data_IF_334500951223
#
_entry.id   IF_334500951223
#
_cell.length_a   1.000
_cell.length_b   1.000
_cell.length_c   1.000
_cell.angle_alpha   90.00
_cell.angle_beta   90.00
_cell.angle_gamma   90.00
#
_symmetry.space_group_name_H-M   'P 1'
#
loop_
_entity.id
_entity.type
_entity.pdbx_description
1 polymer ?
#
# COMPACT_ATOMS: atom_id res chain seq x y z
N UNK A 1 -6.54 11.22 -11.46
CA UNK A 1 -6.23 10.57 -10.59
C UNK A 1 -6.78 9.31 -9.72
N UNK A 2 -6.61 8.22 -10.29
CA UNK A 2 -6.95 7.12 -9.42
C UNK A 2 -6.76 6.74 -7.67
N UNK A 3 -8.12 6.41 -7.22
CA UNK A 3 -7.66 5.81 -6.10
C UNK A 3 -7.75 4.86 -6.01
N UNK A 4 -6.31 4.14 -5.35
CA UNK A 4 -6.43 2.26 -5.32
C UNK A 4 -6.33 1.89 -3.69
N UNK A 5 -7.58 1.14 -3.55
CA UNK A 5 -7.39 0.57 -1.97
C UNK A 5 -7.19 -0.66 -2.13
N UNK A 6 -6.21 -0.97 -1.27
CA UNK A 6 -5.70 -2.32 -0.95
C UNK A 6 -5.93 -2.73 0.99
N UNK A 7 -6.23 -4.01 1.06
CA UNK A 7 -6.48 -4.38 2.50
C UNK A 7 -5.04 -5.05 2.60
N UNK A 8 -4.72 -4.56 3.72
CA UNK A 8 -3.04 -5.12 4.55
C UNK A 8 -3.15 -5.21 5.85
N UNK A 9 -2.59 -6.45 6.21
CA UNK A 9 -2.31 -6.89 7.68
C UNK A 9 -1.79 -6.03 8.86
N UNK A 10 -1.92 -4.48 8.68
CA UNK A 10 -1.47 -3.70 9.42
C UNK A 10 -1.84 -4.05 10.91
N UNK A 11 -0.73 -4.77 11.54
CA UNK A 11 -0.82 -5.19 13.26
C UNK A 11 -0.13 -3.80 13.91
N UNK A 12 0.62 -2.81 13.89
CA UNK A 12 1.14 -1.74 14.19
C UNK A 12 1.31 -0.76 13.26
N UNK A 13 1.29 -0.05 13.95
CA UNK A 13 1.48 2.03 13.31
C UNK A 13 3.29 1.67 12.40
N UNK A 14 4.31 1.03 12.23
CA UNK A 14 5.45 0.66 12.05
C UNK A 14 5.16 -0.18 10.75
N UNK A 15 4.05 -1.17 10.79
CA UNK A 15 3.81 -1.73 9.02
C UNK A 15 3.10 -0.65 8.30
N UNK A 16 2.15 0.38 8.94
CA UNK A 16 1.39 1.44 8.02
C UNK A 16 2.46 2.41 7.59
N UNK A 17 3.36 2.98 8.66
CA UNK A 17 4.82 3.56 8.23
C UNK A 17 5.83 3.22 6.95
N UNK A 18 5.86 1.44 7.12
CA UNK A 18 7.13 1.09 6.12
C UNK A 18 5.82 1.04 4.84
N UNK A 19 4.87 0.76 4.85
CA UNK A 19 3.95 0.66 3.48
C UNK A 19 3.70 1.95 2.99
N UNK A 20 3.33 3.12 3.94
CA UNK A 20 4.03 4.67 3.34
C UNK A 20 5.25 4.86 2.71
N UNK A 21 6.09 3.95 3.51
CA UNK A 21 7.86 4.28 2.76
C UNK A 21 7.84 3.96 1.20
N UNK A 22 7.03 2.70 1.30
CA UNK A 22 7.22 2.32 -0.34
C UNK A 22 6.97 2.98 -1.07
N UNK A 23 5.11 3.28 -1.25
CA UNK A 23 4.65 3.90 -1.89
C UNK A 23 5.44 5.43 -2.14
N UNK A 24 5.72 6.17 -0.86
CA UNK A 24 6.60 7.52 -1.12
C UNK A 24 7.32 7.27 -2.45
N UNK A 25 8.14 6.08 -2.30
CA UNK A 25 9.52 5.58 -3.11
C UNK A 25 9.00 5.24 -4.39
N UNK A 26 7.77 5.46 -4.89
CA UNK A 26 7.08 5.05 -5.92
C UNK A 26 7.12 6.08 -7.13
N UNK A 27 7.47 6.24 -8.01
CA UNK A 27 7.67 6.84 -9.12
C UNK A 27 5.62 6.71 -9.48
N UNK A 28 5.05 8.21 -9.73
CA UNK A 28 3.47 8.35 -9.73
C UNK A 28 2.75 8.07 -8.42
N UNK A 29 3.35 7.97 -7.64
CA UNK A 29 2.34 7.73 -6.11
C UNK A 29 2.26 9.29 -5.52
N UNK A 30 1.21 9.85 -5.49
CA UNK A 30 0.78 11.04 -4.75
C UNK A 30 0.58 11.39 -3.68
N UNK A 31 0.11 10.79 -2.59
CA UNK A 31 -0.43 10.32 -1.59
C UNK A 31 -0.59 8.83 -1.16
N UNK A 32 -0.55 8.64 0.00
CA UNK A 32 -1.38 6.94 0.68
C UNK A 32 -1.68 7.63 1.93
N UNK A 33 -2.89 6.96 2.14
CA UNK A 33 -3.63 7.10 3.54
C UNK A 33 -3.43 5.65 3.85
N UNK A 34 -3.60 5.52 5.27
CA UNK A 34 -3.52 3.82 6.04
C UNK A 34 -4.43 4.08 6.98
N UNK A 35 -5.57 2.82 7.12
CA UNK A 35 -6.35 2.66 7.94
C UNK A 35 -6.42 1.92 8.64
N UNK A 36 -5.64 1.65 10.43
CA UNK A 36 -5.41 0.73 10.98
C UNK A 36 -6.94 0.16 11.55
N UNK A 37 -7.89 1.43 11.69
CA UNK A 37 -9.21 0.32 12.09
C UNK A 37 -9.89 -0.56 11.27
N UNK A 38 -9.79 0.17 10.13
CA UNK A 38 -10.12 -0.74 9.31
C UNK A 38 -9.13 -1.67 8.00
N UNK A 39 -8.21 -1.77 8.47
CA UNK A 39 -7.07 -2.33 7.98
C UNK A 39 -6.74 -2.16 6.65
N UNK A 40 -6.91 -1.01 5.88
CA UNK A 40 -7.13 -0.26 4.64
C UNK A 40 -5.83 0.89 4.19
N UNK A 41 -5.27 0.71 3.24
CA UNK A 41 -4.48 1.61 2.45
C UNK A 41 -5.15 2.18 1.23
N UNK A 42 -5.26 3.44 1.71
CA UNK A 42 -5.40 4.06 0.06
C UNK A 42 -4.45 4.49 -0.40
N UNK A 43 -4.38 4.57 -1.64
CA UNK A 43 -2.94 4.83 -2.67
C UNK A 43 -4.00 5.84 -3.84
N UNK A 44 -3.00 6.68 -3.73
CA UNK A 44 -3.69 7.84 -4.90
C UNK A 44 -2.36 8.08 -5.74
N UNK A 45 -2.24 7.93 -7.05
CA UNK A 45 -1.43 7.26 -7.94
C UNK A 45 -2.08 7.84 -9.63
N UNK A 46 -0.89 8.07 -10.10
CA UNK A 46 -1.22 8.77 -11.73
C UNK A 46 -1.43 7.16 -12.30
N UNK A 47 -2.46 7.37 -13.45
CA UNK A 47 -3.02 6.34 -14.53
C UNK A 47 -1.57 5.53 -14.91
N UNK A 48 -0.23 5.63 -14.77
CA UNK A 48 0.13 4.90 -14.89
C UNK A 48 1.01 4.22 -14.31
N UNK A 49 0.36 4.06 -13.22
CA UNK A 49 0.71 3.37 -11.92
C UNK A 49 -0.42 2.27 -11.82
N UNK A 50 -0.38 0.99 -11.98
CA UNK A 50 -0.94 -0.33 -12.10
C UNK A 50 -1.38 -0.74 -11.03
N UNK A 51 -2.22 -1.15 -10.41
CA UNK A 51 -2.63 -1.85 -8.98
C UNK A 51 -2.31 -2.65 -8.87
N UNK A 52 -1.59 -3.81 -9.76
CA UNK A 52 -0.79 -4.61 -9.73
C UNK A 52 0.69 -4.76 -9.41
N UNK A 53 1.09 -3.18 -10.10
CA UNK A 53 2.48 -2.98 -9.68
C UNK A 53 2.34 -2.49 -8.46
N UNK A 54 1.37 -1.89 -7.80
CA UNK A 54 1.47 -1.93 -6.14
C UNK A 54 1.59 -3.02 -5.16
N UNK A 55 0.40 -3.91 -5.78
CA UNK A 55 0.52 -4.92 -4.89
C UNK A 55 1.98 -5.93 -5.31
N UNK A 56 2.52 -5.77 -6.16
CA UNK A 56 3.70 -6.45 -5.98
C UNK A 56 4.67 -5.67 -5.29
N UNK A 57 5.02 -4.70 -4.81
CA UNK A 57 5.76 -3.99 -4.24
C UNK A 57 5.12 -4.36 -2.46
N UNK A 58 4.06 -4.28 -2.33
CA UNK A 58 3.24 -4.53 -1.09
C UNK A 58 3.58 -5.98 -0.74
N UNK A 59 3.19 -6.64 -1.69
CA UNK A 59 3.90 -8.31 -1.27
C UNK A 59 5.29 -8.81 -1.35
N UNK A 60 6.14 -7.94 -1.83
CA UNK A 60 7.68 -7.81 -1.20
C UNK A 60 8.07 -7.57 -0.26
N UNK A 61 7.35 -6.32 -0.19
CA UNK A 61 6.94 -6.35 1.59
C UNK A 61 6.74 -7.36 2.56
N UNK A 62 5.48 -7.50 2.27
CA UNK A 62 4.71 -8.61 2.89
C UNK A 62 5.22 -10.01 3.21
N UNK A 63 6.07 -10.48 2.24
CA UNK A 63 7.04 -11.52 2.26
C UNK A 63 8.50 -11.76 3.49
N UNK A 64 8.96 -9.92 2.87
CA UNK A 64 9.34 -9.37 4.27
C UNK A 64 9.13 -9.41 5.55
N UNK A 65 7.64 -9.30 5.69
CA UNK A 65 6.87 -8.66 7.01
C UNK A 65 6.43 -9.74 7.86
N UNK A 66 5.59 -11.54 6.97
CA UNK A 66 4.94 -12.14 7.32
C UNK A 66 3.49 -11.75 7.20
N UNK A 67 3.42 -10.23 6.53
CA UNK A 67 1.74 -9.92 6.15
C UNK A 67 0.89 -10.48 5.18
N UNK A 68 -0.31 -10.18 5.17
CA UNK A 68 -1.69 -10.28 3.96
C UNK A 68 -1.88 -9.36 3.71
N UNK A 69 -1.54 -9.30 2.07
CA UNK A 69 -1.88 -8.34 1.26
C UNK A 69 -3.10 -8.35 0.27
N UNK A 70 -3.87 -8.11 -0.60
CA UNK A 70 -4.81 -7.89 -0.62
C UNK A 70 -5.42 -7.02 -1.38
N UNK A 71 -6.00 -7.07 -2.68
CA UNK A 71 -6.59 -5.53 -3.39
C UNK A 71 -8.22 -5.27 -2.53
N UNK A 72 -8.37 -4.27 -2.18
CA UNK A 72 -9.94 -4.37 -2.01
C UNK A 72 -10.74 -4.16 -2.87
#
# INVERSE_FOLDING_TARGET
>A
MPETTFDVGMTCEGCANAVKRIFKKMEGVSSCETDLETKKVVVTADDSVTPEAMLEKLQKWSSASGKSVALA
#
